data_IF_168482454246
#
_entry.id   IF_168482454246
#
_cell.length_a   1.000
_cell.length_b   1.000
_cell.length_c   1.000
_cell.angle_alpha   90.00
_cell.angle_beta   90.00
_cell.angle_gamma   90.00
#
_symmetry.space_group_name_H-M   'P 1'
#
loop_
_entity.id
_entity.type
_entity.pdbx_description
1 polymer ?
#
# COMPACT_ATOMS: atom_id res chain seq x y z
N UNK A 1 -46.14 -3.19 -30.56
CA UNK A 1 -46.03 -4.60 -30.40
C UNK A 1 -45.30 -5.50 -30.15
N UNK A 2 -45.52 -6.38 -29.40
CA UNK A 2 -44.64 -7.35 -28.88
C UNK A 2 -43.47 -8.06 -29.39
N UNK A 3 -42.56 -8.20 -28.61
CA UNK A 3 -41.58 -8.95 -28.29
C UNK A 3 -41.13 -9.55 -27.09
N UNK A 4 -42.29 -10.02 -26.31
CA UNK A 4 -42.25 -10.75 -24.98
C UNK A 4 -41.15 -12.09 -25.65
N UNK A 5 -40.21 -12.27 -24.75
CA UNK A 5 -40.22 -13.77 -24.17
C UNK A 5 -38.31 -13.43 -24.38
N UNK A 6 -37.86 -12.98 -23.01
CA UNK A 6 -36.78 -13.85 -21.84
C UNK A 6 -37.32 -13.15 -20.48
N UNK A 7 -38.22 -14.19 -20.17
CA UNK A 7 -38.56 -14.36 -18.70
C UNK A 7 -37.30 -13.53 -17.72
N UNK A 8 -37.17 -12.45 -17.23
CA UNK A 8 -36.05 -11.70 -16.57
C UNK A 8 -35.62 -12.52 -15.44
N UNK A 9 -34.39 -13.67 -16.02
CA UNK A 9 -33.92 -14.81 -15.00
C UNK A 9 -33.55 -14.01 -14.01
N UNK A 10 -34.12 -14.72 -13.11
CA UNK A 10 -34.13 -14.50 -11.68
C UNK A 10 -32.82 -14.79 -11.21
N UNK A 11 -31.90 -13.86 -10.18
CA UNK A 11 -30.49 -14.46 -9.96
C UNK A 11 -30.44 -15.59 -9.25
N UNK A 12 -31.18 -15.46 -7.70
CA UNK A 12 -31.47 -16.34 -7.41
C UNK A 12 -32.80 -16.87 -7.59
N UNK A 13 -33.41 -18.21 -7.96
CA UNK A 13 -34.64 -18.86 -8.07
C UNK A 13 -35.80 -18.68 -7.05
N UNK A 14 -36.79 -18.12 -7.42
CA UNK A 14 -38.09 -17.54 -6.36
C UNK A 14 -37.78 -16.50 -5.34
N UNK A 15 -36.46 -15.19 -5.85
CA UNK A 15 -36.27 -14.09 -5.11
C UNK A 15 -36.20 -12.90 -6.24
N UNK A 16 -36.80 -11.73 -5.95
CA UNK A 16 -36.48 -10.62 -6.36
C UNK A 16 -34.87 -10.04 -6.61
N UNK A 17 -34.45 -9.92 -7.66
CA UNK A 17 -33.40 -9.34 -7.87
C UNK A 17 -32.47 -8.61 -6.88
N UNK A 18 -33.21 -7.90 -6.59
CA UNK A 18 -32.74 -6.63 -5.65
C UNK A 18 -32.72 -7.63 -4.25
N UNK A 19 -33.46 -8.17 -3.34
CA UNK A 19 -33.05 -8.85 -2.74
C UNK A 19 -32.06 -10.00 -2.43
N UNK A 20 -32.29 -10.79 -3.96
CA UNK A 20 -30.45 -11.52 -4.10
C UNK A 20 -29.54 -10.86 -4.14
N UNK A 21 -29.42 -9.64 -4.48
CA UNK A 21 -28.33 -8.14 -4.57
C UNK A 21 -28.16 -8.11 -3.39
N UNK A 22 -29.40 -8.06 -3.01
CA UNK A 22 -28.56 -7.60 -0.75
C UNK A 22 -27.83 -8.67 0.00
N UNK A 23 -28.70 -9.86 -0.85
CA UNK A 23 -28.03 -10.92 -0.11
C UNK A 23 -26.58 -11.59 -0.45
N UNK A 24 -26.69 -11.58 -1.80
CA UNK A 24 -24.98 -12.14 -2.65
C UNK A 24 -23.88 -10.44 -1.63
N UNK A 25 -24.50 -9.07 -1.53
CA UNK A 25 -23.99 -8.11 -0.95
C UNK A 25 -23.36 -8.34 0.57
N UNK A 26 -24.10 -9.68 1.31
CA UNK A 26 -23.49 -9.78 3.01
C UNK A 26 -22.49 -11.05 2.76
N UNK A 27 -22.20 -11.53 1.43
CA UNK A 27 -20.84 -12.57 1.27
C UNK A 27 -19.58 -11.64 1.04
N UNK A 28 -18.37 -12.27 2.29
CA UNK A 28 -17.79 -11.21 2.17
C UNK A 28 -17.19 -11.44 0.79
N UNK A 29 -16.09 -9.70 0.23
CA UNK A 29 -15.43 -10.01 -1.16
C UNK A 29 -14.73 -11.17 -1.41
N UNK A 30 -14.07 -11.61 -0.48
CA UNK A 30 -13.08 -12.87 -0.72
C UNK A 30 -13.52 -14.03 -0.93
N UNK A 31 -14.78 -14.24 -1.26
CA UNK A 31 -15.53 -15.30 -1.77
C UNK A 31 -16.16 -14.99 -2.76
N UNK A 32 -16.78 -13.65 -3.44
CA UNK A 32 -17.16 -13.40 -4.53
C UNK A 32 -16.44 -14.21 -5.78
N UNK A 33 -15.35 -14.42 -5.56
CA UNK A 33 -14.83 -15.27 -7.07
C UNK A 33 -15.10 -16.39 -7.02
N UNK A 34 -15.38 -17.33 -6.11
CA UNK A 34 -15.82 -18.32 -5.87
C UNK A 34 -17.25 -18.71 -6.31
N UNK A 35 -18.31 -17.38 -5.96
CA UNK A 35 -19.56 -17.63 -6.40
C UNK A 35 -19.99 -16.99 -7.81
N UNK A 36 -18.65 -16.10 -8.50
CA UNK A 36 -18.26 -15.70 -9.92
C UNK A 36 -18.33 -17.13 -11.03
N UNK A 37 -17.89 -18.56 -10.10
CA UNK A 37 -17.90 -19.49 -10.99
C UNK A 37 -18.83 -20.59 -10.89
N UNK A 38 -19.90 -20.28 -10.22
CA UNK A 38 -21.39 -21.28 -10.00
C UNK A 38 -22.15 -20.69 -11.42
N UNK A 39 -22.69 -19.70 -11.34
CA UNK A 39 -23.64 -19.36 -12.89
C UNK A 39 -23.22 -18.28 -13.52
N UNK A 40 -23.56 -17.96 -14.71
CA UNK A 40 -23.79 -16.65 -15.64
C UNK A 40 -24.53 -15.59 -14.65
N UNK A 41 -25.53 -15.94 -14.65
CA UNK A 41 -26.43 -14.59 -13.68
C UNK A 41 -25.61 -13.91 -12.55
N UNK A 42 -24.59 -14.87 -11.76
CA UNK A 42 -24.18 -14.41 -10.47
C UNK A 42 -22.65 -13.96 -10.85
N UNK A 43 -22.32 -14.20 -11.95
CA UNK A 43 -21.05 -13.72 -12.93
C UNK A 43 -21.45 -12.32 -12.89
N UNK A 44 -22.66 -12.04 -14.03
CA UNK A 44 -22.84 -10.91 -14.45
C UNK A 44 -23.19 -9.88 -13.33
N UNK A 45 -23.77 -10.27 -12.04
CA UNK A 45 -24.56 -9.64 -11.10
C UNK A 45 -23.23 -8.95 -10.34
N UNK A 46 -22.31 -9.73 -9.68
CA UNK A 46 -21.08 -9.88 -8.98
C UNK A 46 -20.08 -8.76 -9.63
N UNK A 47 -19.87 -9.23 -10.95
CA UNK A 47 -19.04 -8.37 -11.99
C UNK A 47 -19.89 -6.82 -12.26
N UNK A 48 -20.63 -6.71 -12.15
CA UNK A 48 -21.60 -5.60 -12.11
C UNK A 48 -20.91 -4.07 -11.90
N UNK A 49 -20.90 -2.73 -11.92
CA UNK A 49 -20.44 -1.65 -11.75
C UNK A 49 -21.45 -1.18 -10.26
N UNK A 50 -22.44 -1.36 -10.41
CA UNK A 50 -23.22 -0.75 -9.35
C UNK A 50 -23.33 -2.23 -8.49
N UNK A 51 -23.54 -3.17 -8.42
CA UNK A 51 -23.29 -3.98 -7.36
C UNK A 51 -21.63 -3.80 -6.64
N UNK A 52 -20.66 -4.09 -7.55
CA UNK A 52 -19.22 -3.14 -6.72
C UNK A 52 -19.21 -2.11 -6.31
N UNK A 53 -19.92 -0.75 -6.43
CA UNK A 53 -20.12 0.36 -6.20
C UNK A 53 -20.96 0.35 -4.44
N UNK A 54 -21.97 -0.45 -4.69
CA UNK A 54 -22.54 -0.72 -3.15
C UNK A 54 -22.27 -1.33 -2.36
N UNK A 55 -21.03 -2.04 -2.24
CA UNK A 55 -20.01 -2.39 -1.77
C UNK A 55 -19.04 -1.83 -0.68
N UNK A 56 -18.56 -0.84 -1.47
CA UNK A 56 -17.86 0.48 -1.55
C UNK A 56 -17.97 1.35 -0.29
N UNK A 57 -18.83 0.85 0.53
CA UNK A 57 -18.68 1.90 2.05
C UNK A 57 -18.66 0.94 3.16
N UNK A 58 -18.83 -0.52 2.94
CA UNK A 58 -18.42 -1.82 4.19
C UNK A 58 -16.99 -2.64 4.28
N UNK A 59 -16.71 -3.18 2.90
CA UNK A 59 -15.76 -3.90 2.82
C UNK A 59 -14.70 -3.13 2.65
N UNK A 60 -13.81 -2.60 3.96
CA UNK A 60 -12.47 -2.41 4.15
C UNK A 60 -11.24 -3.71 3.97
N UNK A 61 -10.71 -4.08 3.20
CA UNK A 61 -9.91 -4.93 2.82
C UNK A 61 -8.02 -4.66 2.86
N UNK A 62 -7.24 -5.30 3.46
CA UNK A 62 -5.80 -4.86 3.18
C UNK A 62 -5.27 -5.82 1.59
N UNK A 63 -4.81 -4.88 0.80
CA UNK A 63 -4.16 -5.58 -0.16
C UNK A 63 -2.57 -5.91 0.37
N UNK A 64 -2.18 -7.31 0.03
CA UNK A 64 -0.77 -7.41 0.61
C UNK A 64 0.12 -7.99 -0.18
N UNK A 65 1.35 -7.11 -0.68
CA UNK A 65 2.03 -7.67 -2.03
C UNK A 65 3.42 -8.08 -1.14
N UNK A 66 3.29 -9.62 -1.66
CA UNK A 66 4.49 -10.41 -0.56
C UNK A 66 6.14 -9.49 -0.65
N UNK A 67 5.89 -9.49 -2.12
CA UNK A 67 7.36 -9.76 -2.88
C UNK A 67 6.76 -8.13 -4.29
N UNK A 68 7.69 -8.58 -5.32
CA UNK A 68 7.51 -8.39 -6.88
C UNK A 68 6.38 -8.83 -7.38
N UNK A 69 5.10 -7.78 -7.64
CA UNK A 69 3.87 -8.38 -8.07
C UNK A 69 3.80 -8.92 -8.94
N UNK A 70 4.85 -8.61 -10.25
CA UNK A 70 4.77 -9.47 -11.86
C UNK A 70 4.98 -10.97 -11.49
N UNK A 71 5.70 -11.48 -10.68
CA UNK A 71 6.63 -12.64 -10.03
C UNK A 71 5.22 -13.32 -9.18
N UNK A 72 4.87 -13.03 -8.42
CA UNK A 72 4.22 -13.30 -7.06
C UNK A 72 2.74 -12.71 -6.99
N UNK A 73 1.60 -13.29 -7.00
CA UNK A 73 0.28 -12.99 -6.59
C UNK A 73 0.19 -12.26 -5.40
N UNK A 74 -0.51 -10.80 -5.74
CA UNK A 74 -1.05 -10.09 -4.22
C UNK A 74 -1.96 -10.57 -3.89
N UNK A 75 -2.25 -10.55 -2.73
CA UNK A 75 -3.33 -10.91 -1.98
C UNK A 75 -4.26 -9.84 -1.32
N UNK A 76 -5.50 -10.42 -1.50
CA UNK A 76 -6.43 -9.32 -0.36
C UNK A 76 -6.71 -10.20 0.60
N UNK A 77 -6.91 -9.72 1.59
CA UNK A 77 -7.02 -10.20 3.07
C UNK A 77 -8.25 -9.34 3.63
N UNK A 78 -9.34 -9.79 4.38
CA UNK A 78 -10.56 -8.83 5.23
C UNK A 78 -10.56 -10.04 6.54
N UNK A 79 -10.13 -8.72 7.00
CA UNK A 79 -10.35 -9.17 8.93
C UNK A 79 -11.03 -9.23 9.64
N UNK A 80 -12.23 -9.10 8.45
CA UNK A 80 -13.43 -9.19 9.77
C UNK A 80 -14.09 -10.64 9.26
N UNK A 81 -13.79 -11.04 7.86
CA UNK A 81 -13.98 -12.74 7.34
C UNK A 81 -12.65 -13.70 7.92
N UNK A 82 -11.96 -13.58 8.13
CA UNK A 82 -10.59 -13.85 8.44
C UNK A 82 -10.01 -14.93 6.86
N UNK A 83 -10.67 -14.07 5.50
CA UNK A 83 -10.26 -14.45 4.22
C UNK A 83 -9.57 -13.74 3.72
N UNK A 84 -8.98 -14.95 2.49
CA UNK A 84 -8.12 -14.25 1.33
C UNK A 84 -8.62 -14.55 0.10
N UNK A 85 -8.14 -13.70 -0.67
CA UNK A 85 -8.25 -13.61 -1.80
C UNK A 85 -6.68 -13.36 -2.88
N UNK A 86 -6.66 -14.35 -3.73
CA UNK A 86 -5.23 -13.95 -4.50
C UNK A 86 -6.27 -12.85 -5.85
N UNK A 87 -5.09 -11.90 -6.26
CA UNK A 87 -4.91 -11.77 -7.07
C UNK A 87 -4.51 -11.60 -7.97
N UNK A 88 -4.50 -11.58 -9.33
CA UNK A 88 -3.67 -11.99 -10.91
C UNK A 88 -2.15 -11.39 -10.40
N UNK A 89 -1.36 -11.88 -10.67
CA UNK A 89 0.14 -11.36 -10.80
C UNK A 89 -0.12 -9.98 -11.73
N UNK A 90 0.63 -8.63 -11.56
CA UNK A 90 0.56 -8.13 -12.90
C UNK A 90 1.57 -8.67 -13.93
N UNK A 91 1.52 -7.62 -14.74
CA UNK A 91 1.93 -8.06 -16.15
C UNK A 91 3.56 -8.18 -15.94
N UNK A 92 4.28 -9.52 -16.67
CA UNK A 92 5.51 -9.28 -15.90
C UNK A 92 6.26 -9.45 -17.18
N UNK A 93 7.64 -8.30 -17.26
CA UNK A 93 8.49 -8.17 -18.21
C UNK A 93 9.88 -9.08 -18.35
N UNK A 94 10.28 -9.93 -18.56
CA UNK A 94 11.14 -10.83 -18.50
C UNK A 94 12.82 -10.13 -18.44
N UNK A 95 13.22 -9.13 -18.68
CA UNK A 95 13.89 -8.35 -18.64
C UNK A 95 14.36 -7.55 -17.49
N UNK A 96 13.43 -7.69 -16.62
CA UNK A 96 13.36 -7.29 -14.98
C UNK A 96 13.02 -7.65 -14.45
N UNK A 97 13.23 -7.23 -12.97
CA UNK A 97 12.99 -8.28 -11.51
C UNK A 97 13.68 -7.44 -10.80
N UNK A 98 12.87 -7.69 -9.48
CA UNK A 98 12.82 -7.48 -8.26
C UNK A 98 12.31 -6.02 -7.86
N UNK A 99 10.90 -6.05 -8.40
CA UNK A 99 9.93 -4.59 -8.23
C UNK A 99 10.02 -4.20 -6.48
N UNK A 100 10.45 -3.40 -6.41
CA UNK A 100 10.35 -3.13 -4.87
C UNK A 100 10.23 -1.54 -4.60
N UNK A 101 9.45 -1.28 -3.44
CA UNK A 101 9.60 0.56 -3.25
C UNK A 101 8.80 1.22 -4.17
N UNK A 102 7.83 0.73 -4.65
CA UNK A 102 6.17 0.50 -5.27
C UNK A 102 5.24 1.63 -4.16
N UNK A 103 4.69 2.47 -5.10
CA UNK A 103 3.20 3.09 -4.15
C UNK A 103 2.25 2.09 -4.61
N UNK A 104 1.35 1.39 -3.52
CA UNK A 104 -0.17 1.14 -3.64
C UNK A 104 -0.61 1.67 -3.43
N UNK A 105 -1.96 2.91 -4.19
CA UNK A 105 -2.69 3.44 -3.56
C UNK A 105 -3.89 3.27 -4.07
N UNK A 106 -5.17 3.45 -3.63
CA UNK A 106 -6.60 3.26 -3.78
C UNK A 106 -7.13 4.65 -4.38
N UNK A 107 -7.71 4.76 -5.48
CA UNK A 107 -8.56 5.57 -6.25
C UNK A 107 -9.90 5.26 -6.97
N UNK A 108 -10.81 5.85 -5.79
CA UNK A 108 -12.32 4.95 -6.31
C UNK A 108 -12.28 3.60 -6.02
N UNK A 109 -12.91 3.03 -7.24
CA UNK A 109 -13.34 1.07 -7.14
C UNK A 109 -11.85 0.53 -7.84
N UNK A 110 -10.65 1.46 -7.80
CA UNK A 110 -9.71 0.55 -8.37
C UNK A 110 -8.14 0.96 -7.30
N UNK A 111 -7.22 -0.46 -7.80
CA UNK A 111 -5.75 -0.38 -6.92
C UNK A 111 -5.05 0.40 -8.12
N UNK A 112 -4.32 1.41 -7.77
CA UNK A 112 -3.40 1.68 -8.31
C UNK A 112 -1.72 1.40 -7.71
N UNK A 113 -0.66 0.70 -8.76
CA UNK A 113 0.56 0.65 -8.57
C UNK A 113 1.90 1.22 -9.42
N UNK A 114 2.08 2.11 -8.54
CA UNK A 114 3.13 3.25 -9.22
C UNK A 114 4.85 3.15 -9.02
N UNK A 115 5.33 3.19 -10.32
CA UNK A 115 6.73 3.17 -10.22
C UNK A 115 7.34 2.15 -9.42
N UNK A 116 8.80 2.28 -8.74
CA UNK A 116 9.40 1.42 -7.82
C UNK A 116 10.81 1.64 -8.25
N UNK A 117 11.40 0.13 -8.02
CA UNK A 117 12.92 -0.13 -8.25
C UNK A 117 12.88 -1.01 -8.75
N UNK A 118 13.71 -1.76 -9.86
CA UNK A 118 13.95 -2.96 -10.85
C UNK A 118 15.16 -2.97 -11.05
N UNK A 119 15.57 -4.38 -10.94
CA UNK A 119 17.08 -4.55 -11.73
C UNK A 119 16.42 -5.13 -13.20
N UNK A 120 18.02 -4.76 -13.93
CA UNK A 120 18.19 -5.67 -15.75
C UNK A 120 18.61 -7.00 -15.41
N UNK A 121 18.07 -7.77 -15.78
CA UNK A 121 18.29 -8.95 -15.45
C UNK A 121 19.58 -9.35 -16.55
N UNK A 122 19.84 -8.76 -17.32
CA UNK A 122 20.91 -8.67 -18.06
C UNK A 122 22.17 -8.33 -17.21
N UNK A 123 22.38 -7.33 -16.28
CA UNK A 123 23.52 -6.94 -15.13
C UNK A 123 23.54 -7.92 -14.33
N UNK A 124 22.98 -9.28 -13.92
CA UNK A 124 23.03 -9.67 -12.94
C UNK A 124 24.33 -10.57 -12.83
N UNK A 125 24.65 -10.36 -11.45
CA UNK A 125 24.13 -9.96 -9.94
C UNK A 125 25.20 -8.81 -9.90
N UNK A 126 25.63 -8.26 -10.32
CA UNK A 126 26.24 -6.82 -10.59
C UNK A 126 25.44 -5.33 -10.67
N UNK A 127 23.96 -5.87 -10.70
CA UNK A 127 23.07 -4.94 -10.75
C UNK A 127 23.05 -3.74 -10.03
N UNK A 128 22.50 -2.36 -10.60
CA UNK A 128 22.06 -1.38 -10.29
C UNK A 128 20.87 -1.04 -10.30
N UNK A 129 19.73 -1.10 -8.85
CA UNK A 129 18.26 -0.55 -8.78
C UNK A 129 18.07 0.75 -10.28
N UNK A 130 17.50 0.17 -11.33
CA UNK A 130 16.92 1.16 -11.73
C UNK A 130 14.99 2.02 -11.50
N UNK A 131 14.87 2.80 -11.67
CA UNK A 131 13.76 3.67 -10.60
C UNK A 131 12.44 3.24 -12.67
N UNK A 132 11.83 3.01 -11.89
CA UNK A 132 10.15 2.51 -13.11
C UNK A 132 9.61 4.31 -13.19
N UNK A 133 9.00 4.18 -13.95
CA UNK A 133 7.78 5.48 -14.34
C UNK A 133 6.47 4.38 -14.67
N UNK A 134 6.45 2.74 -14.62
CA UNK A 134 5.08 2.26 -14.52
C UNK A 134 4.18 2.74 -13.88
N UNK A 135 3.02 2.29 -14.73
CA UNK A 135 1.14 2.58 -13.95
C UNK A 135 0.83 1.95 -14.34
N UNK A 136 0.24 1.01 -13.12
CA UNK A 136 -0.89 -0.31 -13.17
C UNK A 136 -1.65 0.12 -12.74
N UNK A 137 -3.34 -0.08 -13.18
CA UNK A 137 -4.33 -0.17 -12.22
C UNK A 137 -5.16 -1.41 -12.27
N UNK A 138 -5.31 -1.85 -10.93
CA UNK A 138 -6.11 -3.08 -10.88
C UNK A 138 -7.58 -3.01 -11.15
N UNK A 139 -8.32 -3.36 -11.62
CA UNK A 139 -9.48 -3.24 -11.81
C UNK A 139 -10.66 -4.50 -11.37
N UNK A 140 -11.31 -3.88 -10.33
CA UNK A 140 -12.05 -5.29 -9.50
C UNK A 140 -13.21 -5.50 -10.40
N UNK A 141 -14.04 -5.35 -11.67
CA UNK A 141 -15.14 -5.67 -12.19
C UNK A 141 -14.21 -6.77 -12.60
N UNK A 142 -13.27 -6.34 -13.64
CA UNK A 142 -12.76 -7.97 -14.80
C UNK A 142 -11.52 -8.51 -14.25
N UNK A 143 -11.18 -7.78 -12.88
CA UNK A 143 -10.28 -8.66 -12.21
C UNK A 143 -9.22 -8.89 -12.76
N UNK A 144 -8.36 -7.82 -13.53
CA UNK A 144 -7.37 -7.78 -14.22
C UNK A 144 -6.50 -6.71 -14.00
N UNK A 145 -5.32 -6.86 -14.57
CA UNK A 145 -4.12 -5.42 -14.17
C UNK A 145 -4.19 -4.56 -15.58
N UNK A 146 -4.31 -3.38 -15.38
CA UNK A 146 -4.43 -2.63 -16.64
C UNK A 146 -2.96 -1.66 -17.15
N UNK A 147 -2.50 -1.68 -18.09
CA UNK A 147 -1.18 -0.45 -17.97
C UNK A 147 -1.84 1.27 -17.97
N UNK A 148 -1.24 1.52 -17.50
CA UNK A 148 -1.77 3.38 -17.46
C UNK A 148 -0.58 4.27 -17.98
N UNK A 149 -0.54 5.45 -18.16
CA UNK A 149 0.23 6.49 -18.94
C UNK A 149 1.31 6.53 -17.93
N UNK A 150 2.24 5.88 -18.36
CA UNK A 150 3.93 6.17 -17.51
C UNK A 150 3.97 7.67 -17.00
N UNK A 151 4.64 7.54 -15.81
CA UNK A 151 5.20 8.71 -15.33
C UNK A 151 6.25 9.49 -15.99
N UNK A 152 6.34 10.90 -16.03
CA UNK A 152 7.19 11.78 -16.84
C UNK A 152 8.54 11.18 -16.24
N UNK A 153 8.73 10.75 -15.01
CA UNK A 153 9.77 11.08 -14.34
C UNK A 153 9.66 9.04 -13.61
N UNK A 154 10.86 8.54 -13.71
CA UNK A 154 10.98 7.30 -13.31
C UNK A 154 11.12 7.77 -11.59
N UNK A 155 10.46 6.61 -10.41
CA UNK A 155 10.67 6.90 -9.26
C UNK A 155 10.55 5.96 -8.76
N UNK A 156 11.09 5.18 -7.40
CA UNK A 156 11.00 4.19 -6.49
C UNK A 156 11.13 5.42 -4.88
N UNK A 157 11.04 4.90 -4.04
CA UNK A 157 10.89 5.31 -2.53
C UNK A 157 9.91 6.31 -2.60
N UNK A 158 9.28 7.10 -3.26
CA UNK A 158 8.85 8.37 -3.73
C UNK A 158 7.40 8.44 -2.35
N UNK A 159 7.11 10.25 -2.00
CA UNK A 159 5.95 10.29 -1.57
C UNK A 159 4.76 10.36 -2.72
N UNK A 160 3.65 9.88 -1.90
CA UNK A 160 2.51 9.33 -2.70
C UNK A 160 0.98 9.86 -1.92
N UNK A 161 0.05 10.88 -2.55
CA UNK A 161 -1.05 10.87 -2.17
C UNK A 161 -1.91 11.02 -3.50
N UNK A 162 -3.27 10.96 -2.85
CA UNK A 162 -4.70 10.88 -3.54
C UNK A 162 -4.80 12.08 -2.98
N UNK A 163 -5.06 13.18 -3.76
CA UNK A 163 -5.44 14.83 -3.41
C UNK A 163 -7.06 15.03 -4.49
N UNK A 164 -8.11 14.77 -4.02
CA UNK A 164 -9.27 15.32 -5.07
C UNK A 164 -9.79 14.70 -5.94
N UNK A 165 -9.32 13.43 -5.89
CA UNK A 165 -9.56 12.45 -6.84
C UNK A 165 -8.55 12.12 -8.26
N UNK A 166 -7.47 12.77 -7.63
CA UNK A 166 -6.12 12.72 -8.70
C UNK A 166 -4.69 11.97 -7.94
N UNK A 167 -3.96 11.58 -8.21
CA UNK A 167 -2.78 11.15 -7.68
C UNK A 167 -1.51 12.22 -7.83
N UNK A 168 -0.85 12.50 -6.90
CA UNK A 168 0.18 13.62 -6.51
C UNK A 168 1.54 12.89 -6.23
N UNK A 169 2.70 12.77 -6.47
CA UNK A 169 3.75 11.64 -6.51
C UNK A 169 4.88 12.55 -6.37
N UNK A 170 5.80 12.83 -5.48
CA UNK A 170 6.84 14.02 -5.20
C UNK A 170 8.08 13.21 -4.70
N UNK A 171 9.54 13.53 -5.32
CA UNK A 171 10.76 12.87 -5.24
C UNK A 171 10.62 11.69 -5.27
N UNK A 172 11.65 10.77 -5.04
CA UNK A 172 11.71 9.59 -5.04
C UNK A 172 13.26 9.50 -5.65
N UNK A 173 13.84 7.91 -6.43
CA UNK A 173 15.16 7.42 -7.17
C UNK A 173 14.70 6.10 -6.87
N UNK A 174 16.30 5.84 -6.94
CA UNK A 174 16.85 4.14 -6.81
C UNK A 174 17.57 4.66 -5.51
N UNK A 175 17.38 3.23 -4.57
CA UNK A 175 18.96 3.31 -3.31
C UNK A 175 19.65 1.92 -3.68
N UNK A 176 20.61 1.83 -3.71
CA UNK A 176 21.93 0.47 -4.06
C UNK A 176 21.68 0.00 -2.97
N UNK A 177 21.61 -1.17 -3.21
CA UNK A 177 21.54 -2.09 -1.97
C UNK A 177 22.95 -2.21 -1.12
N UNK A 178 24.24 -2.21 -1.81
CA UNK A 178 25.33 -1.88 -0.67
C UNK A 178 25.91 -0.32 -0.05
N UNK A 179 25.96 0.39 -1.21
CA UNK A 179 26.26 1.40 -1.09
C UNK A 179 24.84 3.08 -0.91
N UNK A 180 23.59 3.05 0.13
CA UNK A 180 22.23 3.68 0.12
C UNK A 180 22.70 5.11 -0.87
N UNK A 181 23.87 5.58 -0.49
CA UNK A 181 24.02 7.00 -0.74
C UNK A 181 24.27 7.03 -2.40
N UNK A 182 24.89 6.02 -3.27
CA UNK A 182 25.07 6.00 -4.48
C UNK A 182 24.17 5.90 -5.20
N UNK A 183 22.91 6.11 -4.48
CA UNK A 183 21.31 5.89 -5.14
C UNK A 183 21.16 7.14 -5.91
N UNK A 184 20.17 7.35 -6.63
CA UNK A 184 19.64 8.23 -7.60
C UNK A 184 18.33 8.80 -6.67
N UNK A 185 18.66 10.49 -6.81
CA UNK A 185 17.55 11.18 -5.92
C UNK A 185 16.69 12.33 -6.93
N UNK A 186 15.64 12.47 -6.97
CA UNK A 186 14.65 13.42 -7.46
C UNK A 186 14.04 14.53 -6.52
N UNK A 187 13.66 15.53 -7.34
CA UNK A 187 12.52 16.20 -7.31
C UNK A 187 11.69 16.78 -7.41
N UNK A 188 11.22 16.09 -8.73
CA UNK A 188 10.09 16.02 -9.59
C UNK A 188 8.59 15.83 -8.57
N UNK A 189 7.50 16.84 -8.71
CA UNK A 189 6.50 16.58 -8.42
C UNK A 189 5.43 16.17 -9.76
N UNK A 190 4.62 15.19 -10.28
CA UNK A 190 3.67 14.81 -10.84
C UNK A 190 2.39 14.83 -10.36
N UNK A 191 1.39 14.66 -11.03
CA UNK A 191 -0.20 14.20 -10.65
C UNK A 191 -0.86 13.86 -12.22
N UNK A 192 -1.34 12.48 -11.82
CA UNK A 192 -1.80 11.69 -12.30
C UNK A 192 -3.00 12.33 -12.65
N UNK A 193 -3.85 12.81 -13.77
CA UNK A 193 -5.36 13.13 -14.34
C UNK A 193 -5.87 12.28 -14.71
N UNK A 194 -6.64 11.08 -13.50
CA UNK A 194 -7.25 9.96 -14.08
C UNK A 194 -8.20 10.10 -15.27
N UNK A 195 -8.75 11.04 -15.23
CA UNK A 195 -9.61 11.08 -16.18
C UNK A 195 -9.32 11.43 -17.33
N UNK A 196 -8.06 11.89 -18.08
CA UNK A 196 -7.14 12.08 -19.02
C UNK A 196 -6.08 11.04 -19.48
N UNK A 197 -6.09 10.04 -18.39
CA UNK A 197 -4.62 8.96 -18.53
C UNK A 197 -3.77 9.50 -18.62
N UNK A 198 -3.65 10.46 -17.84
CA UNK A 198 -1.82 11.47 -18.56
C UNK A 198 -1.09 11.87 -16.95
N UNK A 199 0.16 12.09 -17.13
CA UNK A 199 0.75 12.38 -16.16
C UNK A 199 1.04 14.19 -16.58
N UNK A 200 1.02 14.83 -14.99
CA UNK A 200 1.08 16.24 -15.68
C UNK A 200 2.36 16.95 -14.49
N UNK A 201 3.36 17.39 -15.09
CA UNK A 201 4.69 18.07 -14.11
C UNK A 201 3.96 19.26 -13.23
N UNK A 202 4.30 19.33 -11.92
CA UNK A 202 3.92 20.21 -11.32
C UNK A 202 5.73 20.64 -10.47
N UNK A 203 5.43 21.92 -9.58
CA UNK A 203 6.58 22.67 -9.39
C UNK A 203 6.96 21.63 -8.47
N UNK A 204 8.27 21.75 -8.50
CA UNK A 204 9.91 20.83 -7.90
C UNK A 204 9.73 20.78 -6.48
N UNK A 205 9.66 19.84 -5.79
CA UNK A 205 10.14 20.04 -4.36
C UNK A 205 11.41 20.80 -4.01
N UNK A 206 11.94 21.79 -2.78
CA UNK A 206 12.51 22.43 -2.71
C UNK A 206 14.02 21.74 -2.85
N UNK A 207 14.12 20.53 -2.69
CA UNK A 207 15.48 19.68 -2.70
C UNK A 207 15.25 18.23 -3.02
N UNK A 208 16.06 17.20 -3.48
CA UNK A 208 16.32 16.24 -3.59
C UNK A 208 15.14 15.52 -2.60
N UNK A 209 14.76 14.44 -2.90
CA UNK A 209 13.88 13.75 -1.75
C UNK A 209 13.21 12.24 -1.69
N UNK A 210 14.05 11.12 -1.36
CA UNK A 210 13.64 9.83 -1.73
C UNK A 210 13.08 9.68 0.04
N UNK A 211 12.67 7.96 0.14
CA UNK A 211 12.50 7.63 0.90
C UNK A 211 11.10 8.20 1.76
N UNK A 212 10.36 8.96 1.37
CA UNK A 212 9.51 10.00 2.07
C UNK A 212 8.13 10.04 1.76
N UNK A 213 7.44 10.16 2.95
CA UNK A 213 5.90 10.06 2.71
C UNK A 213 5.16 11.05 2.23
N UNK A 214 4.33 10.86 1.68
CA UNK A 214 3.35 11.97 0.74
C UNK A 214 1.85 11.77 1.61
N UNK A 215 1.01 13.24 1.96
CA UNK A 215 -0.80 12.88 2.42
C UNK A 215 -1.33 14.35 2.08
N UNK A 216 -2.44 14.06 2.57
CA UNK A 216 -3.14 14.93 2.29
C UNK A 216 -3.83 15.52 3.45
N UNK A 217 -3.33 17.14 3.66
CA UNK A 217 -3.33 17.56 4.60
C UNK A 217 -4.34 19.23 4.27
N UNK A 218 -4.70 20.19 5.27
CA UNK A 218 -5.09 21.76 4.88
C UNK A 218 -6.95 21.20 4.81
N UNK A 219 -7.14 20.33 4.88
CA UNK A 219 -8.84 19.80 4.96
C UNK A 219 -9.05 19.41 3.09
N UNK A 220 -8.34 18.26 2.65
CA UNK A 220 -8.27 17.83 1.59
C UNK A 220 -7.12 18.81 0.29
N UNK A 221 -6.72 19.92 0.92
CA UNK A 221 -6.14 21.08 -0.04
C UNK A 221 -4.58 21.50 -0.33
N UNK A 222 -3.74 20.26 0.42
CA UNK A 222 -2.51 20.65 0.64
C UNK A 222 -1.83 19.29 0.74
N UNK A 223 -1.01 18.99 0.19
CA UNK A 223 0.27 17.87 -0.54
C UNK A 223 1.13 17.67 0.64
N UNK A 224 1.30 17.28 1.77
CA UNK A 224 2.28 16.98 2.73
C UNK A 224 3.34 15.63 2.10
N UNK A 225 4.72 16.43 2.19
CA UNK A 225 5.49 15.58 2.36
C UNK A 225 6.91 15.77 3.10
N UNK A 226 7.08 14.27 4.00
CA UNK A 226 7.58 14.38 4.92
C UNK A 226 9.15 13.66 5.38
N UNK A 227 9.62 13.77 5.75
CA UNK A 227 10.98 12.87 6.08
C UNK A 227 11.98 12.40 4.70
N UNK A 228 12.31 11.40 4.75
CA UNK A 228 13.33 10.94 3.85
C UNK A 228 14.49 11.60 3.58
N UNK A 229 15.36 11.56 2.66
CA UNK A 229 16.58 11.61 2.48
C UNK A 229 17.07 12.34 1.08
N UNK A 230 17.72 13.14 1.44
CA UNK A 230 18.04 14.04 0.02
C UNK A 230 19.63 14.12 -0.05
N UNK A 231 20.75 14.47 0.11
CA UNK A 231 21.98 15.21 0.28
C UNK A 231 22.67 13.88 0.64
N UNK A 232 24.14 13.64 0.63
CA UNK A 232 24.84 12.77 1.01
C UNK A 232 25.87 13.51 1.53
N UNK A 233 26.51 13.28 2.94
CA UNK A 233 27.95 13.62 3.15
C UNK A 233 28.95 12.32 3.61
N UNK A 234 30.28 12.72 3.74
CA UNK A 234 30.77 11.54 3.84
C UNK A 234 31.93 12.11 5.21
N UNK A 235 31.42 10.39 5.63
CA UNK A 235 32.36 9.98 7.00
C UNK A 235 33.77 9.62 6.72
N UNK A 236 34.38 9.85 7.44
CA UNK A 236 35.79 10.06 7.46
C UNK A 236 36.78 10.05 5.73
N UNK A 237 35.81 10.91 5.14
CA UNK A 237 36.20 11.27 3.56
C UNK A 237 36.30 10.25 2.86
N UNK A 238 35.87 8.94 3.09
CA UNK A 238 35.67 7.58 2.49
C UNK A 238 34.22 7.01 2.02
N UNK A 239 33.39 7.50 3.23
CA UNK A 239 32.33 6.77 3.43
C UNK A 239 31.26 7.33 3.45
N UNK A 240 30.31 7.91 1.89
CA UNK A 240 28.75 8.36 1.51
C UNK A 240 27.83 8.28 2.68
N UNK A 241 27.00 8.45 3.17
CA UNK A 241 25.73 8.26 4.11
C UNK A 241 24.74 9.55 3.55
N UNK A 242 23.76 8.94 3.30
CA UNK A 242 22.55 9.79 3.26
C UNK A 242 22.12 10.90 4.52
N UNK A 243 22.21 11.77 3.94
CA UNK A 243 21.33 13.10 5.29
C UNK A 243 19.97 12.90 4.99
N UNK A 244 19.48 12.37 6.39
CA UNK A 244 18.06 12.01 6.49
C UNK A 244 17.39 13.37 7.03
N UNK A 245 16.62 14.05 6.08
CA UNK A 245 15.33 15.10 6.20
C UNK A 245 14.85 14.93 7.56
N UNK A 246 14.53 15.78 8.46
CA UNK A 246 14.01 15.76 9.41
C UNK A 246 12.51 16.98 9.65
N UNK A 247 12.41 17.18 8.48
CA UNK A 247 11.26 18.32 7.72
C UNK A 247 10.25 17.80 7.20
N UNK A 248 9.21 18.93 6.80
CA UNK A 248 8.30 18.65 6.34
C UNK A 248 7.90 19.81 4.85
N UNK A 249 7.49 19.33 4.15
CA UNK A 249 6.72 20.70 3.09
C UNK A 249 5.96 20.18 2.60
N UNK A 250 5.29 21.93 1.99
CA UNK A 250 4.18 21.81 2.11
C UNK A 250 3.27 21.99 0.73
N UNK A 251 2.59 21.70 -0.20
CA UNK A 251 2.28 22.08 -1.00
C UNK A 251 1.19 22.40 -1.50
N UNK A 252 0.27 23.77 -1.36
CA UNK A 252 -1.01 24.07 -1.97
C UNK A 252 -1.25 23.40 -3.21
N UNK A 253 -2.49 22.57 -3.35
CA UNK A 253 -2.62 21.87 -4.87
C UNK A 253 -3.27 23.12 -5.95
N UNK A 254 -4.27 24.13 -5.26
CA UNK A 254 -4.21 25.23 -6.08
C UNK A 254 -3.40 26.25 -6.46
N UNK A 255 -2.14 26.09 -6.02
CA UNK A 255 -1.48 27.68 -5.73
C UNK A 255 0.10 26.97 -5.87
N UNK A 256 0.36 25.71 -6.40
CA UNK A 256 1.56 25.12 -6.69
C UNK A 256 2.65 25.88 -5.83
N UNK A 257 2.99 27.03 -4.75
CA UNK A 257 4.08 26.99 -4.25
C UNK A 257 4.06 26.12 -2.75
N UNK A 258 5.21 25.75 -2.94
CA UNK A 258 5.60 24.74 -1.44
C UNK A 258 6.10 26.09 -0.41
N UNK A 259 5.92 25.42 0.75
CA UNK A 259 6.62 25.81 2.00
C UNK A 259 7.13 24.64 2.78
N UNK A 260 8.21 25.79 3.42
CA UNK A 260 8.57 24.22 4.93
C UNK A 260 8.15 24.84 6.10
N UNK A 261 8.03 23.81 6.71
CA UNK A 261 6.93 23.78 8.13
C UNK A 261 8.14 23.34 8.68
N UNK A 262 9.41 23.44 8.71
CA UNK A 262 10.18 23.61 9.18
C UNK A 262 11.14 21.71 10.30
N UNK A 263 11.81 21.74 11.73
CA UNK A 263 11.89 20.42 11.87
C UNK A 263 10.78 19.72 12.55
N UNK A 264 10.63 18.55 12.23
CA UNK A 264 9.75 17.49 13.09
C UNK A 264 10.02 17.13 14.20
N UNK A 265 11.36 17.04 14.26
CA UNK A 265 12.16 16.55 16.14
C UNK A 265 13.22 17.52 16.16
N UNK A 266 13.61 17.25 17.32
CA UNK A 266 14.92 17.80 18.27
C UNK A 266 15.71 17.48 17.71
N UNK A 267 16.92 18.58 17.50
CA UNK A 267 18.50 17.95 17.41
C UNK A 267 18.70 17.24 19.06
N UNK A 268 19.66 16.29 18.49
CA UNK A 268 19.97 15.11 19.46
C UNK A 268 19.16 14.12 20.00
N UNK A 269 17.88 13.95 19.63
CA UNK A 269 16.97 12.73 19.38
C UNK A 269 17.39 11.95 18.13
N UNK A 270 17.04 10.59 18.41
CA UNK A 270 18.00 9.42 17.57
C UNK A 270 16.93 9.54 16.22
N UNK A 271 17.64 9.62 14.86
CA UNK A 271 17.15 9.55 13.98
C UNK A 271 16.35 7.84 13.71
N UNK A 272 14.96 9.15 13.47
CA UNK A 272 13.24 7.97 13.29
C UNK A 272 13.36 7.66 11.98
N UNK A 273 13.23 6.02 11.36
CA UNK A 273 13.06 5.92 10.21
C UNK A 273 11.89 5.54 10.13
N UNK A 274 10.87 5.05 10.91
CA UNK A 274 9.61 4.44 11.05
C UNK A 274 8.82 4.36 9.85
N UNK A 275 7.83 3.34 9.85
CA UNK A 275 6.70 3.41 9.03
C UNK A 275 6.12 4.32 9.19
N UNK A 276 5.83 6.11 8.34
CA UNK A 276 4.77 6.74 8.41
C UNK A 276 3.57 6.50 7.96
N UNK A 277 2.14 6.49 8.48
CA UNK A 277 0.88 6.11 8.19
C UNK A 277 -0.30 7.22 8.59
N UNK A 278 -1.47 7.60 7.82
CA UNK A 278 -2.12 8.55 7.81
C UNK A 278 -3.71 8.05 8.07
N UNK A 279 -4.19 8.54 9.39
CA UNK A 279 -5.22 7.87 9.56
C UNK A 279 -6.21 9.46 9.12
N UNK A 280 -6.76 9.59 8.50
CA UNK A 280 -7.80 10.64 7.91
C UNK A 280 -9.02 10.11 8.87
N UNK A 281 -9.37 11.66 9.83
CA UNK A 281 -11.03 11.83 10.39
C UNK A 281 -11.64 13.00 10.03
N UNK A 282 -12.14 12.71 9.18
CA UNK A 282 -13.12 13.58 8.54
C UNK A 282 -12.84 14.94 8.60
N UNK A 283 -11.62 14.92 7.47
CA UNK A 283 -10.33 15.65 6.90
C UNK A 283 -9.50 16.48 7.39
N UNK A 284 -9.09 15.75 8.91
CA UNK A 284 -8.18 16.36 9.45
C UNK A 284 -7.40 15.15 9.89
N UNK A 285 -6.20 15.29 9.12
CA UNK A 285 -5.38 13.89 8.89
C UNK A 285 -4.46 13.75 10.28
N UNK A 286 -4.06 12.99 10.96
CA UNK A 286 -3.22 12.50 11.82
C UNK A 286 -2.61 11.55 11.85
N UNK A 287 -1.24 11.86 11.77
CA UNK A 287 0.18 11.26 11.18
C UNK A 287 0.64 9.71 12.48
N UNK A 288 0.52 9.20 11.99
CA UNK A 288 1.20 7.65 13.36
C UNK A 288 2.22 7.10 12.55
N UNK A 289 3.16 7.02 13.44
CA UNK A 289 4.60 6.25 12.60
C UNK A 289 5.08 5.00 13.67
N UNK A 290 5.45 3.90 13.01
CA UNK A 290 5.79 3.02 14.25
C UNK A 290 7.43 3.06 13.80
N UNK A 291 7.95 3.62 14.91
CA UNK A 291 9.48 3.16 14.64
C UNK A 291 10.06 1.88 16.38
N UNK A 292 10.70 0.98 15.58
CA UNK A 292 10.61 -0.48 16.55
C UNK A 292 9.29 -1.00 16.49
N UNK A 293 9.15 -0.88 18.29
CA UNK A 293 7.51 -1.21 19.01
C UNK A 293 7.03 0.13 19.28
N UNK A 294 7.40 1.42 18.86
CA UNK A 294 6.69 2.23 19.61
C UNK A 294 5.82 3.14 18.55
N UNK A 295 4.19 2.91 18.93
CA UNK A 295 3.63 4.07 18.24
C UNK A 295 3.85 5.82 18.10
N UNK A 296 4.28 6.68 17.43
CA UNK A 296 4.44 8.01 17.87
C UNK A 296 3.26 8.47 16.85
N UNK A 297 2.44 9.66 17.50
CA UNK A 297 1.54 10.17 16.73
C UNK A 297 2.05 12.08 16.85
N UNK A 298 1.73 12.40 15.55
CA UNK A 298 2.28 13.57 14.97
C UNK A 298 1.31 14.28 15.43
N UNK A 299 1.45 15.57 16.45
CA UNK A 299 1.00 17.09 16.53
C UNK A 299 1.31 18.23 15.73
N UNK A 300 0.49 18.37 14.73
CA UNK A 300 0.21 19.19 14.21
C UNK A 300 0.26 20.90 14.83
N UNK A 301 0.04 21.23 15.70
CA UNK A 301 -0.27 22.73 16.61
C UNK A 301 1.37 22.80 17.20
N UNK A 302 1.70 21.82 18.03
CA UNK A 302 3.41 21.61 18.29
C UNK A 302 4.36 20.95 17.05
N UNK A 303 4.21 20.96 16.03
CA UNK A 303 4.98 20.48 15.11
C UNK A 303 6.08 19.36 15.45
N UNK A 304 5.25 18.32 16.38
CA UNK A 304 6.26 17.40 17.13
C UNK A 304 5.73 15.75 17.02
N UNK A 305 6.55 15.28 17.00
CA UNK A 305 6.02 13.47 17.56
C UNK A 305 5.86 13.15 18.80
N UNK A 306 4.83 12.94 19.67
CA UNK A 306 4.10 12.14 20.72
C UNK A 306 4.10 11.03 21.00
N UNK A 307 4.72 10.31 21.71
CA UNK A 307 4.25 9.19 22.38
C UNK A 307 3.31 8.60 22.48
N UNK A 308 2.07 7.38 22.02
CA UNK A 308 0.80 7.16 21.25
C UNK A 308 1.04 5.98 22.19
N UNK A 309 0.90 4.97 22.19
CA UNK A 309 1.16 4.01 22.57
C UNK A 309 2.61 2.84 22.70
N UNK A 310 2.27 1.64 22.28
CA UNK A 310 3.51 0.76 22.71
C UNK A 310 2.98 -0.65 21.69
N UNK A 311 3.56 -1.06 21.03
CA UNK A 311 3.08 -2.68 20.58
C UNK A 311 2.97 -3.86 21.82
N UNK A 312 1.97 -4.45 22.02
CA UNK A 312 2.00 -5.26 23.59
C UNK A 312 2.52 -6.06 23.40
N UNK A 313 2.68 -7.05 22.64
CA UNK A 313 3.63 -8.46 22.17
C UNK A 313 4.76 -8.32 21.04
N UNK A 314 6.05 -8.42 21.82
CA UNK A 314 6.62 -8.43 20.71
C UNK A 314 6.52 -9.68 19.86
N UNK A 315 6.91 -9.46 18.61
CA UNK A 315 6.64 -10.70 17.62
C UNK A 315 8.38 -11.58 18.03
N UNK A 316 8.26 -12.81 17.70
CA UNK A 316 9.44 -13.75 17.41
C UNK A 316 10.84 -12.36 17.34
N UNK A 317 12.05 -12.80 18.10
CA UNK A 317 13.30 -12.00 17.65
C UNK A 317 13.74 -12.20 16.48
N UNK A 318 13.77 -11.05 16.09
CA UNK A 318 14.11 -10.35 14.64
C UNK A 318 12.31 -10.26 14.06
N UNK A 319 11.47 -10.23 14.45
CA UNK A 319 10.72 -10.34 13.62
C UNK A 319 10.52 -8.22 12.53
N UNK A 320 10.24 -8.44 11.62
CA UNK A 320 10.10 -6.97 11.17
C UNK A 320 8.28 -6.88 11.01
N UNK A 321 7.84 -5.56 11.56
CA UNK A 321 6.45 -5.23 11.31
C UNK A 321 6.26 -4.11 9.87
N UNK A 322 4.77 -4.85 9.74
CA UNK A 322 4.30 -3.79 8.84
C UNK A 322 3.63 -2.99 9.48
N UNK A 323 3.35 -1.89 8.93
CA UNK A 323 2.43 -0.80 9.73
C UNK A 323 1.61 -0.08 8.31
N UNK A 324 -0.11 -0.83 8.71
CA UNK A 324 -0.86 0.34 7.60
C UNK A 324 -2.48 0.66 8.35
N UNK A 325 -2.97 1.57 8.05
CA UNK A 325 -4.49 2.16 8.56
C UNK A 325 -5.43 1.57 7.71
N UNK A 326 -6.20 0.89 8.38
CA UNK A 326 -7.77 0.46 8.28
C UNK A 326 -9.30 0.47 8.59
N UNK A 327 -9.82 1.10 8.16
CA UNK A 327 -10.93 1.32 8.66
C UNK A 327 -10.68 2.75 9.90
N UNK A 328 -9.26 3.65 10.03
CA UNK A 328 -9.73 4.65 10.79
C UNK A 328 -8.63 4.49 11.78
N UNK A 329 -7.93 2.46 11.95
CA UNK A 329 -7.17 1.67 13.14
C UNK A 329 -5.75 1.38 11.94
N UNK A 330 -5.61 1.76 13.57
CA UNK A 330 -3.61 1.18 13.25
C UNK A 330 -3.51 -0.76 12.97
N UNK A 331 -2.78 -1.04 12.14
CA UNK A 331 -2.39 -2.76 12.07
C UNK A 331 -1.10 -2.29 11.83
N UNK A 332 -0.52 -3.44 13.01
CA UNK A 332 0.67 -3.41 13.04
C UNK A 332 1.10 -5.55 12.44
N UNK A 333 1.33 -5.57 11.33
CA UNK A 333 0.93 -6.58 10.75
C UNK A 333 2.30 -7.33 10.87
N UNK A 334 3.15 -8.33 11.40
CA UNK A 334 3.44 -9.69 11.56
C UNK A 334 3.56 -10.83 10.72
N UNK A 335 4.58 -11.73 10.49
CA UNK A 335 4.06 -12.83 9.57
C UNK A 335 5.41 -13.49 10.06
N UNK A 336 5.11 -14.91 10.24
CA UNK A 336 6.12 -15.73 10.58
C UNK A 336 5.50 -17.38 10.41
N UNK A 337 6.46 -18.29 9.58
CA UNK A 337 6.04 -19.74 9.21
C UNK A 337 6.69 -20.16 10.74
N UNK A 338 5.28 -21.73 11.41
CA UNK A 338 5.68 -22.26 12.39
C UNK A 338 5.84 -23.80 11.18
N UNK A 339 6.91 -24.39 11.44
CA UNK A 339 7.29 -25.49 11.29
C UNK A 339 6.20 -27.01 11.85
N UNK A 340 5.34 -27.61 11.19
CA UNK A 340 4.40 -28.59 12.02
C UNK A 340 5.09 -30.02 11.59
N UNK A 341 6.14 -30.63 12.67
CA UNK A 341 6.09 -32.16 11.78
C UNK A 341 5.06 -32.93 11.88
N UNK A 342 4.45 -33.56 10.93
CA UNK A 342 3.60 -34.72 10.85
C UNK A 342 4.24 -36.05 11.09
N UNK A 343 3.91 -36.54 11.69
CA UNK A 343 4.71 -38.35 11.90
C UNK A 343 3.82 -39.10 10.94
N UNK A 344 3.96 -38.91 9.25
CA UNK A 344 3.72 -40.36 8.94
C UNK A 344 5.13 -40.89 8.09
N UNK A 345 4.48 -42.05 8.19
CA UNK A 345 6.01 -43.16 8.32
C UNK A 345 6.67 -43.69 6.58
N UNK A 346 6.11 -42.23 5.59
CA UNK A 346 7.13 -42.22 4.68
C UNK A 346 7.14 -40.92 4.23
N UNK A 347 8.11 -40.58 3.96
CA UNK A 347 8.86 -39.00 3.52
C UNK A 347 8.33 -38.45 4.93
N UNK A 348 9.89 -37.44 5.16
CA UNK A 348 9.66 -36.08 6.31
C UNK A 348 9.37 -34.88 5.27
N UNK A 349 7.98 -34.98 4.75
CA UNK A 349 8.18 -33.76 4.22
C UNK A 349 7.80 -32.51 5.60
N UNK A 350 8.68 -31.56 5.43
CA UNK A 350 8.02 -30.02 6.36
C UNK A 350 6.77 -29.26 6.00
N UNK A 351 6.28 -29.23 5.91
CA UNK A 351 5.07 -28.38 6.16
C UNK A 351 5.40 -26.85 6.80
N UNK A 352 5.76 -26.19 6.26
CA UNK A 352 5.65 -24.65 7.03
C UNK A 352 3.74 -24.05 6.66
N UNK A 353 3.69 -24.08 7.71
CA UNK A 353 2.29 -22.99 8.00
C UNK A 353 2.65 -21.75 8.15
N UNK A 354 2.15 -20.89 7.35
CA UNK A 354 2.36 -19.28 7.71
C UNK A 354 1.70 -18.81 8.27
N UNK A 355 1.45 -17.89 9.53
CA UNK A 355 0.49 -17.04 10.02
C UNK A 355 0.90 -15.61 10.28
N UNK A 356 -0.35 -15.12 9.86
CA UNK A 356 0.02 -13.36 10.11
C UNK A 356 -0.67 -12.94 11.15
N UNK A 357 -0.08 -12.37 11.78
CA UNK A 357 -0.37 -11.86 13.29
C UNK A 357 -0.55 -10.47 13.36
N UNK A 358 -2.00 -9.93 14.19
CA UNK A 358 -1.96 -8.37 13.67
C UNK A 358 -2.23 -8.21 14.92
N UNK A 359 -1.34 -7.05 15.22
CA UNK A 359 -1.99 -6.50 16.20
C UNK A 359 -2.83 -5.28 16.09
N UNK A 360 -4.01 -5.12 16.35
CA UNK A 360 -4.97 -3.45 15.72
C UNK A 360 -5.02 -2.56 17.32
N UNK A 361 -4.19 -1.54 16.96
CA UNK A 361 -4.41 -0.18 18.19
C UNK A 361 -5.63 0.62 17.34
N UNK A 362 -6.63 0.44 17.82
CA UNK A 362 -7.48 2.20 18.10
C UNK A 362 -7.39 2.90 18.86
N UNK A 363 -6.89 4.06 17.84
CA UNK A 363 -6.12 5.48 18.19
C UNK A 363 -7.33 6.11 19.38
N UNK A 364 -8.79 5.75 19.03
CA UNK A 364 -9.73 6.71 19.64
C UNK A 364 -9.86 6.58 20.98
N UNK A 365 -10.29 5.12 21.09
CA UNK A 365 -10.70 4.61 22.23
C UNK A 365 -8.96 4.11 22.90
N UNK A 366 -8.06 4.41 22.57
CA UNK A 366 -6.20 3.63 22.85
C UNK A 366 -6.45 1.80 23.43
N UNK A 367 -7.10 1.37 22.49
CA UNK A 367 -7.57 -0.23 22.84
C UNK A 367 -6.92 -0.71 22.04
N UNK A 368 -5.99 -1.86 22.45
CA UNK A 368 -5.71 -2.94 21.64
C UNK A 368 -6.42 -4.06 21.44
N UNK A 369 -6.54 -4.74 20.28
CA UNK A 369 -6.97 -6.15 20.18
C UNK A 369 -5.78 -6.77 18.88
N UNK A 370 -6.14 -8.07 19.22
CA UNK A 370 -5.30 -8.56 18.28
C UNK A 370 -6.09 -9.56 17.26
N UNK A 371 -5.53 -10.31 16.09
CA UNK A 371 -6.40 -11.14 15.21
C UNK A 371 -4.77 -12.04 14.30
N UNK A 372 -5.68 -13.35 14.12
CA UNK A 372 -4.37 -14.11 13.65
C UNK A 372 -4.90 -15.21 12.89
N UNK A 373 -4.54 -15.14 11.55
CA UNK A 373 -5.15 -15.60 10.25
C UNK A 373 -4.10 -16.78 9.56
N UNK A 374 -4.59 -18.06 9.70
CA UNK A 374 -3.90 -18.43 8.41
C UNK A 374 -3.39 -17.76 6.98
N UNK A 375 -1.46 -17.83 6.45
CA UNK A 375 -1.49 -17.31 5.80
C UNK A 375 -1.80 -18.25 4.61
N UNK A 376 -1.68 -17.87 3.43
CA UNK A 376 -1.89 -18.39 2.02
C UNK A 376 -0.19 -18.60 1.80
N UNK A 377 0.85 -17.88 2.52
CA UNK A 377 2.23 -18.01 2.30
C UNK A 377 2.95 -19.21 2.86
N UNK A 378 3.37 -20.13 2.24
CA UNK A 378 4.14 -21.34 2.59
C UNK A 378 5.49 -21.09 3.09
N UNK A 379 5.54 -19.84 2.38
CA UNK A 379 7.02 -19.44 3.13
C UNK A 379 7.59 -18.10 3.76
N UNK A 380 8.42 -17.23 4.34
CA UNK A 380 8.59 -16.62 5.42
C UNK A 380 8.47 -14.92 4.26
N UNK A 381 7.69 -14.46 4.47
CA UNK A 381 7.57 -12.80 4.05
C UNK A 381 8.46 -12.27 5.27
N UNK A 382 9.16 -11.10 4.52
CA UNK A 382 9.75 -9.86 5.17
C UNK A 382 8.64 -8.51 4.92
N UNK A 383 7.83 -8.48 5.85
CA UNK A 383 5.98 -7.86 6.02
C UNK A 383 7.23 -6.10 6.12
N UNK A 384 8.56 -6.22 6.22
CA UNK A 384 9.14 -4.33 6.43
C UNK A 384 9.33 -4.06 5.07
N UNK A 385 9.62 -5.09 3.60
CA UNK A 385 9.83 -4.84 2.53
C UNK A 385 8.40 -5.08 1.64
N UNK A 386 7.44 -5.93 2.26
CA UNK A 386 6.13 -5.93 1.76
C UNK A 386 5.26 -4.63 1.43
N UNK A 387 4.93 -4.55 0.70
CA UNK A 387 3.87 -3.28 0.20
C UNK A 387 2.44 -3.43 0.45
N UNK A 388 2.12 -2.61 1.47
CA UNK A 388 0.02 -2.96 2.40
C UNK A 388 -0.26 -1.38 1.84
N UNK A 389 -1.35 -1.97 1.19
CA UNK A 389 -2.07 -0.85 0.90
C UNK A 389 -3.63 -1.09 1.24
N UNK A 390 -4.81 -0.64 2.09
CA UNK A 390 -5.75 -0.35 2.53
C UNK A 390 -6.17 -0.10 1.07
N UNK A 391 -7.33 -1.03 1.13
CA UNK A 391 -8.53 -0.78 0.20
C UNK A 391 -9.89 -0.42 0.76
N UNK A 392 -10.83 0.07 0.47
CA UNK A 392 -12.46 0.07 0.59
C UNK A 392 -13.03 -0.35 -0.38
N UNK A 393 -13.45 -1.68 -0.19
CA UNK A 393 -14.64 -1.90 -1.67
C UNK A 393 -16.02 -2.02 -1.65
#
# INVERSE_FOLDING_TARGET
MNSDCDGGATVIPGLPNDVAAWILSKVPYSHHARLKSTCKSWKLLLSSRSFLNSLNKRNHLLCIFPQDPSIASPFLFDPNALAWCPLPPMPCNPQVYGLCNFAAVPLGPHLYVLGGSLFDTRSFPIDRPSPSSATFRFNFHDFSWEPRAPMLTPRGSFACAVVQGRILVAGGGSRHTMFGAAGTRIRSVEQYEVGRDRWVAMDPLPGFRAGCVGFVGGKGREFWVVGGYGASRTISGVFPVDEYYRDAVVMGVEGGAWREVGDVWRDGERVRVGKIVVVDDDGCPTLFMLDGNEILRYDMSSNRWLYESRVPKKAPYNSSFGFVVLAGELYVVTHFCVAIFSETRRSRLQKRVGTLFIQIYDPKNKKWRSLLSKSPFDYPIDISSAVLSSICL
#
